data_IF_832674412453
#
_entry.id   IF_832674412453
#
_cell.length_a   1.000
_cell.length_b   1.000
_cell.length_c   1.000
_cell.angle_alpha   90.00
_cell.angle_beta   90.00
_cell.angle_gamma   90.00
#
_symmetry.space_group_name_H-M   'P 1'
#
loop_
_entity.id
_entity.type
_entity.pdbx_description
1 polymer ?
#
# COMPACT_ATOMS: atom_id res chain seq x y z
N UNK A 1 8.20 -14.16 7.82
CA UNK A 1 8.75 -13.18 7.22
C UNK A 1 8.95 -14.01 5.75
N UNK A 2 8.10 -13.05 5.25
CA UNK A 2 7.77 -13.63 3.77
C UNK A 2 8.44 -11.50 3.01
N UNK A 3 9.47 -12.05 3.10
CA UNK A 3 10.53 -11.39 1.92
C UNK A 3 9.50 -10.97 0.59
N UNK A 4 9.14 -9.46 -0.23
CA UNK A 4 8.25 -9.64 -0.91
C UNK A 4 9.20 -9.50 -2.52
N UNK A 5 8.18 -10.18 -3.20
CA UNK A 5 9.38 -10.70 -4.78
C UNK A 5 10.15 -9.66 -5.06
N UNK A 6 11.40 -9.63 -5.83
CA UNK A 6 12.79 -9.19 -5.85
C UNK A 6 12.17 -7.96 -6.61
N UNK A 7 10.85 -8.01 -7.55
CA UNK A 7 10.22 -6.92 -8.73
C UNK A 7 9.04 -7.15 -8.13
N UNK A 8 8.74 -5.92 -6.93
CA UNK A 8 7.18 -5.79 -6.80
C UNK A 8 6.26 -4.78 -7.62
N UNK A 9 5.05 -5.42 -7.77
CA UNK A 9 4.16 -4.77 -8.67
C UNK A 9 4.33 -3.84 -8.73
N UNK A 10 3.32 -3.26 -10.02
CA UNK A 10 3.60 -1.87 -9.94
C UNK A 10 2.53 -0.82 -8.81
N UNK A 11 1.39 -2.21 -8.64
CA UNK A 11 0.71 -2.03 -7.35
C UNK A 11 1.28 -2.08 -5.67
N UNK A 12 2.42 -2.96 -6.02
CA UNK A 12 2.79 -2.74 -4.63
C UNK A 12 3.45 -1.67 -4.34
N UNK A 13 4.25 -1.11 -5.32
CA UNK A 13 4.81 -0.22 -5.25
C UNK A 13 3.88 1.45 -4.50
N UNK A 14 2.80 1.37 -5.67
CA UNK A 14 2.12 2.27 -5.52
C UNK A 14 0.90 2.08 -3.88
N UNK A 15 1.25 0.95 -3.11
CA UNK A 15 -0.16 0.88 -2.19
C UNK A 15 1.41 1.20 -0.74
N UNK A 16 2.67 0.61 -1.05
CA UNK A 16 3.46 0.97 -0.31
C UNK A 16 3.83 2.53 -0.23
N UNK A 17 3.78 3.59 -1.60
CA UNK A 17 4.25 5.14 -1.23
C UNK A 17 3.25 5.62 -0.68
N UNK A 18 1.65 5.28 -1.06
CA UNK A 18 0.22 5.46 -0.28
C UNK A 18 0.16 5.48 0.98
N UNK A 19 0.67 4.39 1.29
CA UNK A 19 0.92 4.17 3.08
C UNK A 19 2.15 5.06 3.58
N UNK A 20 3.10 4.99 3.14
CA UNK A 20 4.83 5.97 3.90
C UNK A 20 3.88 7.64 4.10
N UNK A 21 3.25 7.71 2.58
CA UNK A 21 2.74 9.13 2.41
C UNK A 21 1.72 9.38 3.73
N UNK A 22 0.61 8.41 3.98
CA UNK A 22 0.00 8.78 5.22
C UNK A 22 0.66 8.70 6.17
N UNK A 23 1.89 7.50 6.56
CA UNK A 23 2.47 7.34 7.92
C UNK A 23 3.30 8.58 8.05
N UNK A 24 3.40 9.42 7.31
CA UNK A 24 4.15 10.69 7.71
C UNK A 24 3.04 11.71 8.43
N UNK A 25 1.95 11.33 7.93
CA UNK A 25 0.51 12.42 8.67
C UNK A 25 -0.21 11.49 10.24
N UNK A 26 0.32 10.25 10.26
CA UNK A 26 0.18 9.30 11.87
C UNK A 26 0.88 9.49 12.77
N UNK A 27 1.38 9.51 13.23
CA UNK A 27 2.32 9.14 14.66
C UNK A 27 2.24 8.37 15.12
N UNK A 28 3.06 7.17 15.11
CA UNK A 28 2.95 5.62 15.84
C UNK A 28 2.55 4.66 14.56
N UNK A 29 2.27 4.98 13.46
CA UNK A 29 1.95 4.06 12.15
C UNK A 29 3.60 3.44 11.84
N UNK A 30 3.37 1.79 12.16
CA UNK A 30 4.24 1.46 11.46
C UNK A 30 4.59 1.36 9.98
N UNK A 31 5.64 1.00 9.60
CA UNK A 31 6.49 0.81 8.35
C UNK A 31 5.48 0.07 7.18
N UNK A 32 5.67 0.43 6.55
CA UNK A 32 5.34 -0.78 5.38
C UNK A 32 5.57 -2.29 5.76
N UNK A 33 6.60 -2.32 5.91
CA UNK A 33 7.48 -3.33 5.98
C UNK A 33 7.34 -4.39 7.06
N UNK A 34 6.57 -3.67 8.43
CA UNK A 34 6.74 -3.74 9.58
C UNK A 34 5.26 -4.53 9.89
N UNK A 35 4.48 -4.20 8.85
CA UNK A 35 3.01 -4.98 8.94
C UNK A 35 2.75 -6.14 9.08
N UNK A 36 2.22 -6.90 9.88
CA UNK A 36 2.14 -8.42 10.06
C UNK A 36 0.37 -8.58 9.76
N UNK A 37 0.66 -9.35 8.52
CA UNK A 37 -0.64 -9.92 7.81
C UNK A 37 -1.36 -10.89 8.87
N UNK A 38 -0.87 -11.88 9.55
CA UNK A 38 -1.43 -12.13 10.64
C UNK A 38 -2.48 -11.37 11.76
N UNK A 39 -2.20 -10.30 11.71
CA UNK A 39 -2.98 -9.30 12.59
C UNK A 39 -4.02 -8.84 11.74
N UNK A 40 -5.60 -9.04 12.38
CA UNK A 40 -6.35 -8.79 11.23
C UNK A 40 -6.84 -7.03 10.96
N UNK A 41 -6.28 -6.34 11.69
CA UNK A 41 -6.13 -4.95 12.18
C UNK A 41 -5.46 -4.49 10.96
N UNK A 42 -3.97 -5.01 11.03
CA UNK A 42 -2.93 -4.29 10.27
C UNK A 42 -3.04 -5.35 9.02
N UNK A 43 -3.74 -6.01 8.32
CA UNK A 43 -4.38 -6.90 7.38
C UNK A 43 -5.43 -5.97 6.97
N UNK A 44 -6.44 -4.86 7.11
CA UNK A 44 -7.07 -4.72 6.84
C UNK A 44 -6.40 -2.82 6.42
N UNK A 45 -5.46 -2.54 7.14
CA UNK A 45 -4.89 -1.44 7.13
C UNK A 45 -3.98 -2.13 5.36
N UNK A 46 -2.99 -3.16 4.93
CA UNK A 46 -2.83 -3.28 3.83
C UNK A 46 -3.85 -3.46 2.71
N UNK A 47 -4.74 -3.64 2.86
CA UNK A 47 -6.02 -4.36 1.92
C UNK A 47 -6.41 -2.55 1.83
N UNK A 48 -6.78 -1.83 2.53
CA UNK A 48 -7.53 -0.54 2.07
C UNK A 48 -6.03 0.01 1.20
N UNK A 49 -4.80 0.49 1.61
CA UNK A 49 -3.54 0.83 1.04
C UNK A 49 -3.59 0.29 -0.76
N UNK A 50 -3.56 -1.26 -0.75
CA UNK A 50 -4.44 -1.68 -2.44
C UNK A 50 -5.62 -0.89 -2.64
N UNK A 51 -6.40 -1.13 -1.82
CA UNK A 51 -7.56 -0.23 -3.00
C UNK A 51 -7.56 0.88 -3.13
N UNK A 52 -6.96 1.68 -2.80
CA UNK A 52 -6.28 3.14 -2.85
C UNK A 52 -5.45 3.04 -4.05
N UNK A 53 -4.44 1.97 -4.27
CA UNK A 53 -3.50 1.67 -5.02
C UNK A 53 -4.31 1.41 -6.44
N UNK A 54 -5.27 0.67 -6.43
CA UNK A 54 -6.06 0.49 -7.96
C UNK A 54 -6.59 1.20 -7.83
N UNK A 55 -7.55 2.16 -7.36
CA UNK A 55 -8.02 3.63 -7.55
C UNK A 55 -7.08 4.43 -8.27
N UNK A 56 -6.27 4.75 -7.67
CA UNK A 56 -4.90 5.89 -8.37
C UNK A 56 -4.56 5.04 -9.64
N UNK A 57 -4.77 3.94 -10.01
CA UNK A 57 -3.94 3.44 -11.14
C UNK A 57 -5.14 3.60 -12.08
N UNK A 58 -6.09 2.98 -11.64
CA UNK A 58 -7.55 3.20 -12.56
C UNK A 58 -7.85 5.02 -12.95
N UNK A 59 -7.63 5.67 -11.99
CA UNK A 59 -7.66 7.37 -12.18
C UNK A 59 -6.40 7.50 -13.57
N UNK A 60 -5.44 7.39 -12.81
CA UNK A 60 -4.71 7.62 -13.83
C UNK A 60 -4.15 6.70 -15.45
N UNK A 61 -4.81 6.00 -15.50
CA UNK A 61 -5.04 5.29 -16.89
C UNK A 61 -6.28 5.78 -17.28
N UNK A 62 -7.13 6.45 -16.88
CA UNK A 62 -8.06 7.21 -17.80
C UNK A 62 -8.42 8.68 -18.78
N UNK A 63 -7.05 9.05 -18.41
CA UNK A 63 -7.10 10.09 -19.23
C UNK A 63 -6.38 9.99 -20.32
N UNK A 64 -7.09 9.28 -21.16
CA UNK A 64 -6.50 9.41 -22.69
C UNK A 64 -8.07 9.47 -23.66
N UNK A 65 -8.03 10.71 -24.02
CA UNK A 65 -9.52 11.22 -24.22
C UNK A 65 -9.25 12.66 -24.86
#
# INVERSE_FOLDING_TARGET
>A
MTHPPANPEPLDLAARELHEHARQRIEGCPAWEDFDITDPYEAGLIRLAYDRARDFNAISGGDEG
#
